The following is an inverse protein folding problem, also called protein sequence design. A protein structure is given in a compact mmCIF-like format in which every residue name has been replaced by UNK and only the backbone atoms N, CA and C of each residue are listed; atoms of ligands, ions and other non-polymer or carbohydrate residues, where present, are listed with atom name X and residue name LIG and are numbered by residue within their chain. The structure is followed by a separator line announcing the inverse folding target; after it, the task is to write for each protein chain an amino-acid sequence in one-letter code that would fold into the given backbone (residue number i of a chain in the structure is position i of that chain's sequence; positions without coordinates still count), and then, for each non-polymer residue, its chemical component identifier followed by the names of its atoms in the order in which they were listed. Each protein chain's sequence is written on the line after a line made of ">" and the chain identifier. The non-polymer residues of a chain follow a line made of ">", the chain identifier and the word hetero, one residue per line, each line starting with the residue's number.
data_IF_772677230066
#
_entry.id   IF_772677230066
#
_cell.length_a   1.000
_cell.length_b   1.000
_cell.length_c   1.000
_cell.angle_alpha   90.00
_cell.angle_beta   90.00
_cell.angle_gamma   90.00
#
_symmetry.space_group_name_H-M   'P 1'
#
loop_
_entity.id
_entity.type
_entity.pdbx_description
1 polymer ?
#
# COMPACT_ATOMS: atom_id res chain seq x y z
N UNK A 1 -24.36 10.60 26.57
CA UNK A 1 -24.32 9.33 26.16
C UNK A 1 -22.82 8.11 26.00
N UNK A 2 -22.85 7.09 26.73
CA UNK A 2 -22.19 6.24 26.99
C UNK A 2 -21.26 6.05 25.36
N UNK A 3 -19.54 5.84 25.72
CA UNK A 3 -19.54 5.37 24.47
C UNK A 3 -19.47 3.95 24.05
N UNK A 4 -20.26 3.24 24.61
CA UNK A 4 -20.99 2.06 24.12
C UNK A 4 -22.29 1.82 23.36
N UNK A 5 -23.02 3.43 24.08
CA UNK A 5 -24.72 3.55 23.25
C UNK A 5 -24.08 4.13 21.92
N UNK A 6 -22.94 4.74 21.50
CA UNK A 6 -22.63 5.30 20.30
C UNK A 6 -21.94 4.16 19.63
N UNK A 7 -21.59 3.59 20.00
CA UNK A 7 -20.96 2.05 18.82
C UNK A 7 -22.16 1.39 19.19
N UNK A 8 -23.70 0.80 19.57
CA UNK A 8 -24.67 0.57 19.30
C UNK A 8 -24.79 1.13 18.43
N UNK A 9 -25.29 2.37 17.98
CA UNK A 9 -26.18 3.41 17.31
C UNK A 9 -25.06 3.06 15.82
N UNK A 10 -24.19 3.26 15.98
CA UNK A 10 -22.99 3.19 14.88
C UNK A 10 -23.21 1.95 13.92
N UNK A 11 -23.39 0.76 14.38
CA UNK A 11 -23.70 -0.74 14.47
C UNK A 11 -24.79 -1.08 13.03
N UNK A 12 -26.03 -0.41 14.43
CA UNK A 12 -27.16 -0.82 13.60
C UNK A 12 -27.35 0.50 12.50
N UNK A 13 -26.75 1.58 12.20
CA UNK A 13 -26.67 2.21 11.06
C UNK A 13 -26.05 1.99 9.85
N UNK A 14 -24.57 0.71 10.38
CA UNK A 14 -24.21 0.22 9.09
C UNK A 14 -25.02 -1.20 8.86
N UNK A 15 -25.86 -1.70 9.86
CA UNK A 15 -26.32 -3.22 9.29
C UNK A 15 -27.96 -3.31 9.01
N UNK A 16 -28.56 -1.66 8.75
CA UNK A 16 -29.96 -0.92 8.20
C UNK A 16 -29.91 -1.50 6.88
N UNK A 17 -31.12 -2.05 6.69
CA UNK A 17 -31.74 -2.66 4.98
C UNK A 17 -31.75 -1.53 4.07
N UNK A 18 -31.63 -0.09 4.54
CA UNK A 18 -31.65 0.78 3.80
C UNK A 18 -30.61 0.74 2.71
N UNK A 19 -30.83 1.42 1.45
CA UNK A 19 -30.69 1.84 0.09
C UNK A 19 -28.81 2.36 0.40
N UNK A 20 -28.11 1.87 -0.20
CA UNK A 20 -26.46 1.77 -0.07
C UNK A 20 -26.27 3.42 0.34
N UNK A 21 -26.59 4.31 -0.70
CA UNK A 21 -26.55 5.59 -0.73
C UNK A 21 -26.67 6.30 0.51
N UNK A 22 -27.61 5.97 1.15
CA UNK A 22 -28.45 6.69 1.99
C UNK A 22 -27.47 6.33 3.42
N UNK A 23 -27.84 5.08 3.39
CA UNK A 23 -26.43 4.46 4.72
C UNK A 23 -24.94 5.57 4.93
N UNK A 24 -24.51 5.13 3.77
CA UNK A 24 -22.89 6.11 3.82
C UNK A 24 -23.35 7.79 4.30
N UNK A 25 -24.84 8.33 3.72
CA UNK A 25 -25.05 9.74 3.84
C UNK A 25 -25.46 9.40 5.44
N UNK A 26 -25.75 8.52 6.09
CA UNK A 26 -26.40 9.14 7.41
C UNK A 26 -25.18 8.03 8.45
N UNK A 27 -24.13 7.55 7.90
CA UNK A 27 -22.95 7.34 8.49
C UNK A 27 -21.83 8.38 8.29
N UNK A 28 -21.65 9.15 7.93
CA UNK A 28 -21.06 10.58 7.43
C UNK A 28 -21.96 11.72 8.94
N UNK A 29 -23.16 11.88 8.83
CA UNK A 29 -23.40 12.22 9.61
C UNK A 29 -23.55 11.98 10.81
N UNK A 30 -23.79 10.87 11.22
CA UNK A 30 -23.38 10.51 12.37
C UNK A 30 -21.84 10.68 13.20
N UNK A 31 -21.11 10.22 12.44
CA UNK A 31 -19.67 10.52 12.75
C UNK A 31 -19.18 11.97 12.97
N UNK A 32 -19.56 12.72 11.59
CA UNK A 32 -19.67 14.00 12.48
C UNK A 32 -20.15 14.84 13.41
N UNK A 33 -21.30 14.01 14.07
CA UNK A 33 -21.48 14.55 15.12
C UNK A 33 -20.64 13.92 16.27
N UNK A 34 -20.26 12.74 16.14
CA UNK A 34 -19.54 12.23 17.23
C UNK A 34 -18.34 11.44 17.19
N UNK A 35 -17.72 12.93 17.45
CA UNK A 35 -15.74 13.14 16.95
C UNK A 35 -15.36 12.20 17.65
N UNK A 36 -15.34 11.59 19.49
CA UNK A 36 -15.30 10.57 20.07
C UNK A 36 -15.40 9.74 19.96
N UNK A 37 -15.46 9.26 18.99
CA UNK A 37 -16.01 7.46 19.19
C UNK A 37 -15.11 6.36 18.94
N UNK A 38 -15.30 5.07 19.41
CA UNK A 38 -14.27 3.97 19.47
C UNK A 38 -15.10 2.71 18.96
N UNK A 39 -14.41 2.26 18.10
CA UNK A 39 -14.45 1.38 16.79
C UNK A 39 -13.94 0.11 17.57
N UNK A 40 -14.45 -1.34 17.55
CA UNK A 40 -13.71 -2.44 17.32
C UNK A 40 -14.02 -3.24 16.10
N UNK A 41 -13.37 -4.43 16.56
CA UNK A 41 -13.50 -5.42 15.32
C UNK A 41 -15.04 -5.89 14.77
N UNK A 42 -16.20 -5.54 15.61
CA UNK A 42 -17.09 -6.11 15.49
C UNK A 42 -18.38 -4.68 14.49
N UNK A 43 -17.70 -3.58 14.70
CA UNK A 43 -18.59 -2.54 13.82
C UNK A 43 -18.23 -2.68 12.33
N UNK A 44 -16.39 -3.55 12.30
CA UNK A 44 -15.88 -3.85 11.25
C UNK A 44 -16.73 -4.77 10.24
N UNK A 45 -16.76 -5.91 11.38
CA UNK A 45 -17.57 -7.18 10.92
C UNK A 45 -18.80 -6.88 10.62
N UNK A 46 -19.51 -5.79 10.83
CA UNK A 46 -21.28 -5.65 9.86
C UNK A 46 -20.85 -5.15 8.58
N UNK A 47 -19.64 -3.90 8.82
CA UNK A 47 -19.40 -3.03 7.90
C UNK A 47 -19.23 -4.30 6.42
N UNK A 48 -18.26 -5.36 6.65
CA UNK A 48 -17.87 -6.07 5.98
C UNK A 48 -18.91 -7.18 5.45
N UNK A 49 -19.88 -7.16 6.19
CA UNK A 49 -21.25 -7.80 5.27
C UNK A 49 -21.85 -7.44 4.27
N UNK A 50 -21.66 -5.74 3.88
CA UNK A 50 -22.76 -5.04 3.31
C UNK A 50 -22.03 -5.82 1.65
N UNK A 51 -22.61 -5.11 0.48
CA UNK A 51 -22.48 -5.44 -1.04
C UNK A 51 -20.83 -4.32 -0.39
N UNK A 52 -19.97 -5.17 -2.42
CA UNK A 52 -19.47 -4.60 -2.30
C UNK A 52 -18.52 -3.05 -2.26
N UNK A 53 -19.19 -2.00 -2.78
CA UNK A 53 -19.43 -0.59 -2.76
C UNK A 53 -19.81 -0.32 -1.69
N UNK A 54 -20.85 -0.31 -1.19
CA UNK A 54 -20.76 0.02 0.09
C UNK A 54 -19.96 -0.04 1.17
N UNK A 55 -19.77 -1.67 1.36
CA UNK A 55 -18.57 -1.64 2.47
C UNK A 55 -17.38 -1.20 2.33
N UNK A 56 -16.75 -0.63 1.07
CA UNK A 56 -15.84 -0.51 1.20
C UNK A 56 -15.95 1.47 1.03
N UNK A 57 -16.82 2.01 0.96
CA UNK A 57 -17.45 3.63 1.17
C UNK A 57 -17.37 3.24 2.71
N UNK A 58 -18.01 2.23 3.51
CA UNK A 58 -18.51 2.91 5.10
C UNK A 58 -17.18 2.33 5.20
N UNK A 59 -16.06 1.33 5.09
CA UNK A 59 -14.65 1.20 6.43
C UNK A 59 -13.62 2.47 5.74
N UNK A 60 -14.13 3.26 4.91
CA UNK A 60 -13.22 4.50 4.09
C UNK A 60 -13.64 5.55 4.88
N UNK A 61 -15.11 5.82 5.19
CA UNK A 61 -15.47 7.03 6.29
C UNK A 61 -15.20 6.64 7.35
N UNK A 62 -15.37 5.55 8.06
CA UNK A 62 -14.47 5.20 9.79
C UNK A 62 -12.93 5.87 9.46
N UNK A 63 -12.47 4.92 8.52
CA UNK A 63 -10.90 5.77 8.72
C UNK A 63 -10.29 6.62 8.26
N UNK A 64 -11.65 7.43 7.35
CA UNK A 64 -11.23 8.86 7.19
C UNK A 64 -11.55 9.51 8.35
N UNK A 65 -12.84 9.57 9.48
CA UNK A 65 -13.17 10.47 10.48
C UNK A 65 -11.66 9.98 11.59
N UNK A 66 -11.40 8.69 11.83
CA UNK A 66 -10.12 8.71 12.41
C UNK A 66 -8.78 9.41 12.09
N UNK A 67 -8.62 9.89 10.76
CA UNK A 67 -7.46 10.65 10.28
C UNK A 67 -8.12 11.93 10.11
N UNK A 68 -9.41 12.77 10.61
CA UNK A 68 -9.59 13.93 10.70
C UNK A 68 -9.92 14.43 12.17
N UNK A 69 -9.94 13.31 13.14
CA UNK A 69 -10.18 13.45 14.38
C UNK A 69 -9.73 12.79 15.33
N UNK A 70 -8.15 12.82 15.44
CA UNK A 70 -7.55 11.60 16.49
C UNK A 70 -7.80 12.18 17.26
N UNK A 71 -8.15 11.02 18.53
CA UNK A 71 -9.08 11.19 19.83
C UNK A 71 -8.13 9.78 20.38
N UNK A 72 -8.65 9.59 21.82
CA UNK A 72 -8.33 8.18 22.61
C UNK A 72 -7.74 6.91 21.54
N UNK A 73 -8.70 6.61 20.70
CA UNK A 73 -8.34 5.99 19.94
C UNK A 73 -7.54 6.14 18.68
N UNK A 74 -6.34 5.75 18.72
CA UNK A 74 -5.32 5.80 17.06
C UNK A 74 -5.96 5.18 16.15
N UNK A 75 -5.61 5.85 14.84
CA UNK A 75 -5.83 5.12 13.72
C UNK A 75 -5.08 3.72 13.47
N UNK A 76 -3.80 3.76 14.39
CA UNK A 76 -3.36 1.96 13.87
C UNK A 76 -4.10 1.05 14.80
N UNK A 77 -4.78 1.64 16.21
CA UNK A 77 -5.96 0.66 16.59
C UNK A 77 -6.79 -0.02 15.78
N UNK A 78 -7.38 1.30 15.32
CA UNK A 78 -8.74 1.09 13.94
C UNK A 78 -8.67 0.25 13.08
N UNK A 79 -7.21 0.56 12.54
CA UNK A 79 -6.70 -0.79 11.91
C UNK A 79 -6.57 -2.18 11.71
N UNK A 80 -5.50 -1.92 13.34
CA UNK A 80 -5.48 -3.57 13.94
C UNK A 80 -7.24 -3.91 14.27
N UNK A 81 -7.93 -2.91 14.26
CA UNK A 81 -9.88 -3.91 14.76
C UNK A 81 -10.17 -4.34 13.00
N UNK A 82 -9.83 -3.18 12.02
CA UNK A 82 -9.97 -4.18 10.93
C UNK A 82 -9.11 -5.20 10.59
N UNK A 83 -8.27 -5.24 10.54
CA UNK A 83 -7.27 -6.62 10.46
C UNK A 83 -8.08 -7.55 11.06
N UNK A 84 -8.22 -7.16 12.57
CA UNK A 84 -9.03 -8.56 12.93
C UNK A 84 -10.08 -9.27 12.36
N UNK A 85 -11.36 -8.36 11.79
CA UNK A 85 -12.42 -8.30 11.43
C UNK A 85 -12.46 -9.43 10.04
N UNK A 86 -11.46 -8.86 9.26
CA UNK A 86 -10.91 -9.30 7.99
C UNK A 86 -10.53 -10.78 7.95
N UNK A 87 -9.62 -11.21 8.68
CA UNK A 87 -9.09 -12.52 9.37
C UNK A 87 -9.51 -13.43 8.87
N UNK A 88 -11.15 -13.45 9.89
CA UNK A 88 -11.89 -15.05 10.42
C UNK A 88 -12.52 -14.95 8.46
N UNK A 89 -12.51 -14.63 8.07
CA UNK A 89 -13.49 -14.23 6.66
C UNK A 89 -12.54 -15.14 5.24
N UNK A 90 -11.41 -14.67 5.24
CA UNK A 90 -10.49 -14.95 4.25
C UNK A 90 -10.32 -16.92 5.08
N UNK A 91 -9.96 -17.20 6.34
CA UNK A 91 -9.84 -18.76 6.41
C UNK A 91 -11.60 -19.29 6.43
N UNK A 92 -12.54 -18.43 6.21
CA UNK A 92 -13.41 -19.45 6.25
C UNK A 92 -14.23 -19.70 4.53
N UNK A 93 -13.21 -18.83 3.75
CA UNK A 93 -13.62 -19.20 2.18
C UNK A 93 -12.79 -20.41 1.87
N UNK A 94 -11.92 -20.85 2.61
CA UNK A 94 -10.92 -22.10 2.03
C UNK A 94 -9.93 -21.34 0.82
N UNK A 95 -9.97 -20.21 0.84
CA UNK A 95 -9.16 -19.20 -0.41
C UNK A 95 -7.77 -18.73 0.25
N UNK A 96 -6.40 -19.84 0.00
CA UNK A 96 -4.99 -19.30 1.52
C UNK A 96 -4.64 -18.69 0.30
N UNK A 97 -4.92 -18.12 -0.76
CA UNK A 97 -4.46 -17.13 -1.94
C UNK A 97 -4.77 -15.55 -1.69
N UNK A 98 -6.29 -15.69 -1.27
CA UNK A 98 -6.48 -13.98 -0.97
C UNK A 98 -5.55 -13.80 0.19
N UNK A 99 -4.92 -13.01 0.12
CA UNK A 99 -3.39 -12.39 0.89
C UNK A 99 -4.49 -11.28 1.57
N UNK A 100 -3.83 -11.38 3.00
CA UNK A 100 -5.17 -10.77 4.28
C UNK A 100 -4.51 -9.22 3.41
N UNK A 101 -3.23 -9.42 3.36
CA UNK A 101 -2.36 -7.96 3.65
C UNK A 101 -3.58 -7.31 1.85
N UNK A 102 -3.98 -7.76 0.94
CA UNK A 102 -4.49 -7.67 -0.13
C UNK A 102 -5.68 -6.76 0.10
N UNK A 103 -6.54 -7.38 0.64
CA UNK A 103 -8.10 -6.93 1.26
C UNK A 103 -8.06 -5.98 1.87
N UNK A 104 -7.38 -5.91 3.28
CA UNK A 104 -6.77 -4.85 3.94
C UNK A 104 -6.28 -3.48 2.92
N UNK A 105 -5.35 -3.60 2.17
CA UNK A 105 -5.02 -2.64 0.41
C UNK A 105 -6.43 -2.19 -0.01
N UNK A 106 -6.91 -3.00 -0.64
CA UNK A 106 -8.12 -2.56 -0.65
C UNK A 106 -8.85 -1.61 -0.19
N UNK A 107 -8.82 -1.50 0.85
CA UNK A 107 -9.79 -0.55 1.75
C UNK A 107 -8.91 0.60 2.00
N UNK A 108 -7.85 0.47 2.33
CA UNK A 108 -6.73 1.30 2.45
C UNK A 108 -6.75 2.40 1.20
N UNK A 109 -6.83 1.86 0.05
CA UNK A 109 -6.40 2.57 -1.53
C UNK A 109 -8.12 2.82 -2.13
N UNK A 110 -8.91 2.63 -1.12
CA UNK A 110 -10.56 2.75 -1.67
C UNK A 110 -10.49 4.76 -1.81
N UNK A 111 -11.18 5.12 -3.27
CA UNK A 111 -11.30 6.01 -3.77
C UNK A 111 -12.84 6.91 -3.22
N UNK A 112 -13.11 7.80 -2.84
CA UNK A 112 -14.25 8.45 -2.26
C UNK A 112 -14.46 8.76 -4.05
N UNK A 113 -15.53 9.80 -3.98
CA UNK A 113 -16.52 10.05 -5.09
C UNK A 113 -15.63 11.80 -5.98
N UNK A 114 -14.68 12.03 -4.93
CA UNK A 114 -13.88 13.13 -5.75
C UNK A 114 -12.36 12.22 -6.33
N UNK A 115 -12.15 10.77 -6.33
CA UNK A 115 -11.01 10.16 -6.39
C UNK A 115 -10.20 10.36 -5.40
N UNK A 116 -10.27 10.83 -4.55
CA UNK A 116 -9.32 10.88 -2.85
C UNK A 116 -9.51 9.47 -2.38
N UNK A 117 -8.27 8.98 -1.94
CA UNK A 117 -7.83 8.13 -1.06
C UNK A 117 -7.61 8.83 0.55
N UNK A 118 -7.13 7.30 1.40
CA UNK A 118 -7.30 7.51 3.08
C UNK A 118 -5.86 8.98 2.52
N UNK A 119 -4.76 8.56 1.66
CA UNK A 119 -3.14 8.95 1.91
C UNK A 119 -3.76 10.13 1.39
N UNK A 120 -4.45 10.98 -0.43
CA UNK A 120 -4.55 12.03 -0.70
C UNK A 120 -5.67 12.95 0.55
N UNK A 121 -6.58 12.64 1.74
CA UNK A 121 -6.79 13.46 2.52
C UNK A 121 -6.04 13.58 3.74
N UNK A 122 -5.30 12.80 4.18
CA UNK A 122 -3.82 12.98 5.13
C UNK A 122 -3.15 13.68 4.46
N UNK A 123 -2.91 14.40 3.17
CA UNK A 123 -1.66 15.08 3.18
C UNK A 123 -2.44 16.79 3.01
N UNK A 124 -3.87 16.35 2.14
CA UNK A 124 -4.60 17.71 1.95
C UNK A 124 -4.91 18.67 3.91
N UNK A 125 -5.36 17.35 4.53
CA UNK A 125 -5.45 18.05 5.88
C UNK A 125 -4.37 18.85 6.31
N UNK A 126 -2.89 18.55 5.90
CA UNK A 126 -1.56 18.32 6.71
C UNK A 126 -1.27 17.62 8.32
N UNK A 127 -1.95 16.14 8.35
CA UNK A 127 -1.44 15.52 9.26
C UNK A 127 -0.23 15.38 9.45
N UNK A 128 -0.40 14.48 10.64
CA UNK A 128 1.30 14.28 11.34
C UNK A 128 2.00 13.52 10.38
N UNK A 129 2.99 13.55 10.64
CA UNK A 129 3.59 12.55 10.13
C UNK A 129 3.48 11.10 10.37
N UNK A 130 3.09 10.82 11.76
CA UNK A 130 2.86 9.61 12.01
C UNK A 130 1.74 8.84 11.18
N UNK A 131 0.44 9.58 11.06
CA UNK A 131 -0.50 9.48 10.13
C UNK A 131 -0.08 8.56 8.49
N UNK A 132 0.75 9.89 7.89
CA UNK A 132 1.16 9.49 6.51
C UNK A 132 2.02 8.53 6.49
N UNK A 133 2.98 8.29 7.85
CA UNK A 133 4.13 7.27 7.71
C UNK A 133 3.19 5.48 7.98
N UNK A 134 2.46 6.07 8.50
CA UNK A 134 1.04 4.37 9.23
C UNK A 134 0.64 4.13 8.10
N UNK A 135 -0.44 5.13 7.62
CA UNK A 135 -1.21 4.68 5.89
C UNK A 135 -0.28 4.04 5.04
N UNK A 136 1.02 4.95 4.71
CA UNK A 136 2.30 3.87 3.60
C UNK A 136 2.60 2.90 4.09
N UNK A 137 2.78 2.84 5.37
CA UNK A 137 2.99 1.21 6.04
C UNK A 137 2.35 0.40 5.54
N UNK A 138 0.79 0.68 5.87
CA UNK A 138 -0.46 -0.41 5.41
C UNK A 138 -0.38 -0.43 4.00
N UNK A 139 0.08 0.15 3.45
CA UNK A 139 0.11 -0.15 1.51
C UNK A 139 -0.28 0.68 1.13
N UNK A 140 -0.98 1.85 1.62
CA UNK A 140 -1.19 3.06 0.68
C UNK A 140 -0.68 3.59 -0.28
N UNK A 141 -1.09 3.56 -1.71
CA UNK A 141 -0.36 3.58 -3.27
C UNK A 141 -0.21 4.51 -3.20
N UNK A 142 1.01 6.16 -2.90
CA UNK A 142 0.99 7.01 -3.01
C UNK A 142 1.12 7.93 -4.95
N UNK A 143 0.64 6.17 -5.90
CA UNK A 143 0.91 7.11 -7.15
C UNK A 143 -0.94 7.07 -7.34
N UNK A 144 -1.47 6.73 -6.54
CA UNK A 144 -2.75 6.73 -7.09
C UNK A 144 -3.62 8.33 -7.46
N UNK A 145 -3.87 8.68 -8.50
CA UNK A 145 -4.42 9.93 -9.30
C UNK A 145 -6.07 9.94 -8.75
N UNK A 146 -6.35 11.14 -7.75
CA UNK A 146 -7.80 11.74 -7.88
C UNK A 146 -8.39 11.85 -8.97
N UNK A 147 -9.62 12.27 -9.25
CA UNK A 147 -10.29 13.14 -10.18
C UNK A 147 -10.15 14.44 -11.17
N UNK A 148 -9.05 14.82 -10.22
CA UNK A 148 -8.27 16.25 -10.73
C UNK A 148 -6.92 15.54 -11.39
N UNK A 149 -6.66 14.40 -11.50
CA UNK A 149 -4.80 13.53 -11.58
C UNK A 149 -4.21 13.87 -11.39
N UNK A 150 -4.55 14.57 -10.11
CA UNK A 150 -2.98 14.35 -9.03
C UNK A 150 -2.89 13.35 -7.99
N UNK A 151 -1.96 13.41 -7.83
CA UNK A 151 -1.55 12.03 -7.02
C UNK A 151 -1.24 13.06 -5.09
N UNK A 152 -0.91 11.87 -4.42
CA UNK A 152 -0.83 12.66 -3.20
C UNK A 152 -0.09 13.59 -2.48
N UNK A 153 1.22 13.07 -3.59
CA UNK A 153 2.84 14.08 -3.52
C UNK A 153 2.23 15.25 -4.49
N UNK A 154 1.78 15.40 -5.36
CA UNK A 154 1.05 16.90 -5.87
C UNK A 154 0.14 17.75 -4.56
N UNK A 155 -0.28 17.27 -4.38
CA UNK A 155 -0.90 18.22 -3.43
C UNK A 155 -0.46 18.27 -2.01
N UNK A 156 1.00 18.31 -1.62
CA UNK A 156 1.22 18.07 -0.01
C UNK A 156 1.81 19.38 -0.58
N UNK A 157 2.37 20.02 0.91
CA UNK A 157 3.09 21.44 0.67
C UNK A 157 3.77 21.09 1.94
N UNK A 158 4.77 21.84 2.08
CA UNK A 158 5.74 22.99 3.23
C UNK A 158 6.29 20.97 3.84
N UNK A 159 6.53 20.72 4.89
CA UNK A 159 6.67 19.46 6.19
C UNK A 159 6.10 18.59 5.38
N UNK A 160 4.85 18.25 5.53
CA UNK A 160 4.30 16.95 4.78
C UNK A 160 4.69 16.86 3.64
N UNK A 161 5.08 17.55 2.48
CA UNK A 161 5.45 17.29 1.60
C UNK A 161 7.24 16.64 1.50
N UNK A 162 7.69 16.47 2.32
CA UNK A 162 8.97 16.30 3.27
C UNK A 162 8.70 14.69 3.79
N UNK A 163 7.81 14.57 4.50
CA UNK A 163 7.84 13.30 5.42
C UNK A 163 6.58 12.36 4.08
N UNK A 164 6.09 13.08 3.30
CA UNK A 164 5.44 11.63 2.16
C UNK A 164 7.14 11.30 1.54
N UNK A 165 7.54 12.27 0.71
CA UNK A 165 8.51 11.55 0.12
C UNK A 165 9.61 10.63 0.79
N UNK A 166 10.00 10.94 2.33
CA UNK A 166 10.63 10.29 3.07
C UNK A 166 10.28 8.25 3.29
N UNK A 167 8.55 9.02 3.44
CA UNK A 167 7.39 7.58 3.62
C UNK A 167 7.45 6.75 2.22
N UNK A 168 7.52 7.34 1.40
CA UNK A 168 7.57 6.78 0.01
C UNK A 168 8.99 6.03 -0.43
N UNK A 169 10.21 6.43 -0.04
CA UNK A 169 11.21 6.13 -0.38
C UNK A 169 11.69 4.50 0.85
N UNK A 170 11.35 5.02 1.94
CA UNK A 170 11.09 4.01 2.59
C UNK A 170 9.67 2.53 2.02
N UNK A 171 9.07 3.22 1.62
CA UNK A 171 7.90 2.14 0.89
C UNK A 171 8.74 1.26 -0.28
N UNK A 172 9.51 2.29 -1.33
CA UNK A 172 10.42 1.57 -2.17
C UNK A 172 11.24 0.77 -2.32
N UNK A 173 11.91 0.95 -0.73
CA UNK A 173 13.05 -0.01 0.11
C UNK A 173 12.63 -1.27 0.21
N UNK A 174 11.36 -1.15 1.05
CA UNK A 174 10.41 -2.66 1.69
C UNK A 174 10.21 -3.60 0.42
N UNK A 175 9.47 -2.03 -0.68
CA UNK A 175 9.06 -3.23 -1.76
C UNK A 175 9.79 -3.64 -2.72
N UNK A 176 10.88 -3.74 -3.01
CA UNK A 176 12.55 -3.95 -3.56
C UNK A 176 12.85 -5.55 -2.42
N UNK A 177 12.82 -5.12 -1.66
CA UNK A 177 13.26 -6.27 -0.84
C UNK A 177 12.35 -7.40 -0.88
N UNK A 178 10.67 -7.00 -0.47
CA UNK A 178 10.15 -7.85 -0.77
C UNK A 178 10.17 -9.25 -2.12
N UNK A 179 10.08 -8.15 -3.31
CA UNK A 179 10.60 -8.50 -4.59
C UNK A 179 11.76 -9.42 -5.01
N UNK A 180 12.79 -9.10 -3.88
CA UNK A 180 14.03 -9.99 -3.69
C UNK A 180 13.64 -10.85 -3.57
N UNK A 181 13.28 -10.95 -1.94
CA UNK A 181 12.91 -12.34 -1.09
C UNK A 181 11.80 -13.08 -2.33
N UNK A 182 11.03 -12.84 -2.64
CA UNK A 182 9.42 -13.35 -3.30
C UNK A 182 10.32 -14.29 -4.84
N UNK A 183 11.44 -13.49 -5.54
CA UNK A 183 11.93 -14.19 -6.62
C UNK A 183 13.11 -15.31 -5.96
N UNK A 184 13.03 -15.55 -4.90
CA UNK A 184 14.75 -16.53 -4.76
C UNK A 184 13.97 -17.85 -4.44
N UNK A 185 13.14 -18.01 -3.20
CA UNK A 185 12.34 -19.37 -3.76
C UNK A 185 11.65 -20.08 -4.97
N UNK A 186 11.20 -19.38 -5.90
CA UNK A 186 10.66 -20.26 -7.04
C UNK A 186 11.42 -20.04 -7.98
N UNK A 187 12.84 -19.43 -7.60
CA UNK A 187 13.98 -19.37 -8.80
C UNK A 187 14.60 -20.63 -8.57
N UNK A 188 14.54 -20.95 -7.62
CA UNK A 188 16.12 -22.00 -6.99
C UNK A 188 15.17 -23.49 -7.54
N UNK A 189 13.77 -23.14 -7.02
CA UNK A 189 12.97 -24.51 -7.62
C UNK A 189 12.69 -24.95 -9.07
N UNK A 190 12.93 -23.75 -9.91
CA UNK A 190 12.63 -23.72 -11.35
C UNK A 190 14.16 -23.92 -12.00
N UNK A 191 15.30 -23.58 -11.51
CA UNK A 191 16.49 -23.16 -11.81
C UNK A 191 16.90 -24.45 -11.90
N UNK A 192 16.70 -25.20 -10.37
CA UNK A 192 17.09 -26.98 -9.70
C UNK A 192 16.65 -27.88 -11.23
N UNK A 193 15.72 -27.54 -11.59
CA UNK A 193 15.06 -28.20 -12.70
C UNK A 193 15.96 -28.09 -13.88
N UNK A 194 15.96 -27.24 -14.65
CA UNK A 194 16.23 -26.45 -15.97
C UNK A 194 17.83 -26.48 -15.94
N UNK A 195 18.71 -26.48 -14.74
CA UNK A 195 20.28 -26.59 -14.69
C UNK A 195 20.36 -28.25 -14.93
N UNK A 196 19.75 -28.82 -14.32
CA UNK A 196 19.79 -31.01 -14.32
C UNK A 196 20.03 -31.05 -15.84
N UNK A 197 18.42 -30.64 -16.39
CA UNK A 197 18.31 -30.58 -17.86
C UNK A 197 19.67 -29.87 -19.05
N UNK A 198 19.95 -28.76 -19.01
CA UNK A 198 20.63 -28.40 -19.90
C UNK A 198 21.81 -28.77 -19.21
N UNK A 199 22.87 -28.94 -17.93
CA UNK A 199 23.79 -29.62 -17.53
C UNK A 199 24.15 -31.06 -18.34
N UNK A 200 22.69 -32.30 -18.24
CA UNK A 200 22.64 -33.21 -18.31
C UNK A 200 23.19 -33.40 -20.25
N UNK A 201 22.74 -32.20 -20.76
CA UNK A 201 22.87 -32.33 -22.50
C UNK A 201 23.90 -32.14 -22.99
N UNK A 202 24.68 -31.06 -21.71
CA UNK A 202 26.18 -30.89 -22.39
C UNK A 202 26.90 -31.65 -21.93
N UNK A 203 27.14 -32.51 -20.48
CA UNK A 203 27.60 -33.67 -20.01
C UNK A 203 27.45 -34.96 -21.82
N UNK A 204 26.57 -34.90 -22.58
CA UNK A 204 26.09 -36.49 -22.89
C UNK A 204 26.94 -35.60 -24.15
N UNK A 205 27.00 -34.49 -24.70
CA UNK A 205 27.64 -33.58 -26.33
C UNK A 205 28.93 -33.52 -26.30
N UNK A 206 30.02 -33.63 -24.59
CA UNK A 206 30.76 -33.50 -24.50
C UNK A 206 31.96 -34.42 -23.66
N UNK A 207 31.30 -35.56 -23.98
CA UNK A 207 31.76 -37.01 -23.37
C UNK A 207 32.96 -36.87 -22.02
N UNK A 208 32.23 -36.01 -21.01
CA UNK A 208 33.24 -35.48 -19.84
C UNK A 208 33.30 -36.92 -19.07
N UNK A 209 34.16 -36.45 -18.07
CA UNK A 209 34.58 -37.90 -16.46
C UNK A 209 33.74 -37.12 -15.44
N UNK A 210 33.22 -38.39 -14.97
CA UNK A 210 32.57 -38.36 -13.89
C UNK A 210 32.49 -37.11 -12.67
N UNK A 211 33.63 -36.51 -12.77
CA UNK A 211 34.02 -35.38 -11.80
C UNK A 211 33.65 -34.02 -12.71
N UNK A 212 34.10 -34.25 -13.70
CA UNK A 212 33.48 -32.71 -14.45
C UNK A 212 32.13 -32.79 -15.18
N UNK A 213 31.67 -33.77 -14.60
CA UNK A 213 30.03 -33.74 -15.23
C UNK A 213 29.38 -33.18 -13.92
N UNK A 214 29.72 -33.36 -12.59
CA UNK A 214 28.71 -32.73 -11.54
C UNK A 214 29.13 -31.57 -11.46
N UNK A 215 30.05 -31.09 -11.57
CA UNK A 215 30.79 -29.60 -11.47
C UNK A 215 30.39 -28.59 -13.14
N UNK A 216 29.64 -29.21 -13.61
CA UNK A 216 29.33 -28.53 -14.96
C UNK A 216 27.45 -28.90 -14.66
N UNK A 217 27.23 -29.73 -14.20
CA UNK A 217 25.64 -29.58 -13.61
C UNK A 217 25.43 -28.88 -12.56
N UNK A 218 26.32 -28.23 -11.18
CA UNK A 218 26.03 -27.36 -10.52
C UNK A 218 26.22 -25.94 -10.44
N UNK A 219 27.48 -25.96 -11.55
CA UNK A 219 27.89 -24.78 -12.22
C UNK A 219 26.82 -24.19 -13.15
N UNK A 220 25.63 -25.10 -14.08
CA UNK A 220 24.39 -25.05 -14.90
C UNK A 220 23.62 -24.64 -13.72
N UNK A 221 23.28 -25.38 -12.61
CA UNK A 221 22.07 -25.53 -11.84
C UNK A 221 22.85 -23.31 -11.11
N UNK A 222 23.88 -23.35 -10.92
CA UNK A 222 23.75 -21.73 -10.39
C UNK A 222 23.81 -20.77 -11.06
N UNK A 223 24.16 -21.08 -12.87
CA UNK A 223 23.77 -19.44 -13.59
C UNK A 223 22.35 -19.42 -13.66
N UNK A 224 21.33 -20.86 -13.80
CA UNK A 224 20.23 -20.85 -14.45
C UNK A 224 19.16 -19.94 -12.91
N UNK A 225 19.35 -20.73 -11.55
CA UNK A 225 19.00 -19.85 -10.69
C UNK A 225 18.84 -18.08 -10.38
N UNK A 226 20.14 -17.68 -10.66
CA UNK A 226 20.74 -16.34 -10.58
C UNK A 226 19.58 -15.36 -12.09
N UNK A 227 20.03 -16.25 -13.19
CA UNK A 227 19.31 -15.93 -14.01
C UNK A 227 17.67 -15.77 -14.12
N UNK A 228 17.15 -16.98 -13.52
CA UNK A 228 15.29 -17.38 -13.20
C UNK A 228 14.87 -15.89 -12.34
N UNK A 229 15.74 -16.06 -11.14
CA UNK A 229 16.00 -15.10 -9.79
C UNK A 229 15.74 -13.50 -10.54
N UNK A 230 16.68 -13.19 -11.18
CA UNK A 230 16.76 -11.75 -11.68
C UNK A 230 15.37 -11.40 -12.30
N UNK A 231 15.15 -11.92 -13.26
CA UNK A 231 14.03 -12.02 -14.07
C UNK A 231 13.09 -12.00 -13.34
N UNK A 232 12.91 -13.05 -12.42
CA UNK A 232 11.20 -12.60 -11.10
C UNK A 232 11.85 -11.25 -10.56
N UNK A 233 12.55 -11.40 -10.17
CA UNK A 233 12.68 -9.87 -9.29
C UNK A 233 12.15 -8.75 -10.36
N UNK A 234 13.11 -8.40 -11.67
CA UNK A 234 12.57 -7.80 -12.48
C UNK A 234 10.99 -7.11 -12.90
N UNK A 235 10.69 -8.41 -13.08
CA UNK A 235 9.12 -8.66 -13.10
C UNK A 235 8.05 -8.70 -12.22
N UNK A 236 8.57 -8.44 -10.92
CA UNK A 236 7.70 -8.40 -9.85
C UNK A 236 7.00 -7.23 -9.69
N UNK A 237 5.65 -7.00 -9.44
CA UNK A 237 4.69 -5.92 -9.28
C UNK A 237 5.45 -5.16 -8.09
N UNK A 238 6.13 -5.72 -7.19
CA UNK A 238 6.51 -5.11 -6.14
C UNK A 238 7.81 -4.01 -6.68
N UNK A 239 8.37 -4.69 -7.14
CA UNK A 239 9.68 -3.75 -7.93
C UNK A 239 9.08 -2.87 -8.95
N UNK A 240 8.26 -2.94 -9.87
CA UNK A 240 7.59 -2.07 -10.86
C UNK A 240 7.47 -0.96 -9.89
N UNK A 241 6.38 -1.12 -8.76
CA UNK A 241 6.08 0.01 -8.05
C UNK A 241 7.18 0.86 -7.16
N UNK A 242 8.06 -0.01 -6.73
CA UNK A 242 9.15 0.81 -6.45
C UNK A 242 9.84 1.73 -7.30
N UNK A 243 9.88 1.50 -8.34
CA UNK A 243 10.41 2.13 -9.40
C UNK A 243 9.80 2.90 -10.07
N UNK A 244 8.86 2.79 -10.34
CA UNK A 244 7.73 4.12 -10.25
C UNK A 244 7.27 4.94 -9.07
N UNK A 245 7.59 4.63 -8.06
CA UNK A 245 7.95 5.40 -6.72
C UNK A 245 8.77 6.02 -6.74
N UNK A 246 10.16 5.88 -6.87
CA UNK A 246 11.61 6.51 -6.71
C UNK A 246 11.64 7.64 -7.83
N UNK A 247 11.08 6.84 -9.58
CA UNK A 247 10.99 7.95 -10.66
C UNK A 247 9.98 9.19 -10.43
N UNK A 248 8.82 9.00 -9.49
CA UNK A 248 8.09 10.16 -9.43
C UNK A 248 8.86 10.83 -8.40
N UNK A 249 9.81 10.33 -7.18
CA UNK A 249 10.25 11.43 -6.41
C UNK A 249 11.52 12.03 -7.07
N UNK A 250 12.17 11.60 -8.23
CA UNK A 250 13.39 12.31 -8.72
C UNK A 250 12.72 13.77 -9.51
N UNK A 251 11.72 13.05 -10.12
CA UNK A 251 11.01 14.09 -11.00
C UNK A 251 10.68 15.30 -9.88
N UNK A 252 10.18 15.23 -8.92
CA UNK A 252 9.32 15.91 -8.07
C UNK A 252 10.58 16.83 -7.40
N UNK A 253 11.68 16.11 -7.10
CA UNK A 253 13.58 16.79 -6.55
C UNK A 253 13.71 17.67 -7.25
N UNK A 254 13.64 17.46 -8.51
CA UNK A 254 14.16 17.97 -9.89
C UNK A 254 13.70 19.25 -9.84
N UNK A 255 12.31 19.47 -9.77
CA UNK A 255 11.33 20.50 -10.12
C UNK A 255 11.61 21.95 -9.27
N UNK A 256 11.58 21.23 -7.41
CA UNK A 256 11.94 22.21 -6.53
C UNK A 256 13.49 22.31 -6.81
N UNK A 257 14.34 21.88 -7.30
CA UNK A 257 15.69 22.82 -7.57
C UNK A 257 16.09 23.60 -8.38
N UNK A 258 14.90 23.79 -9.43
CA UNK A 258 14.82 24.64 -10.65
C UNK A 258 14.55 25.63 -10.14
N UNK A 259 12.91 25.48 -8.95
CA UNK A 259 12.29 26.74 -8.64
C UNK A 259 13.08 27.68 -7.62
N UNK A 260 13.65 27.00 -6.61
CA UNK A 260 15.44 27.16 -5.79
C UNK A 260 16.08 28.12 -6.51
N UNK A 261 16.38 27.61 -7.73
CA UNK A 261 17.85 28.36 -8.49
C UNK A 261 16.95 29.76 -9.32
N UNK A 262 15.71 29.67 -9.35
CA UNK A 262 15.04 31.08 -10.31
C UNK A 262 14.82 31.61 -9.47
N UNK A 263 14.23 31.62 -8.08
CA UNK A 263 14.13 32.31 -6.68
C UNK A 263 15.37 33.41 -6.31
N UNK A 264 16.44 32.55 -5.89
CA UNK A 264 17.80 32.98 -5.88
C UNK A 264 18.06 34.12 -7.27
N UNK A 265 17.98 33.49 -8.51
CA UNK A 265 18.25 34.75 -9.49
C UNK A 265 17.90 36.01 -9.53
N UNK A 266 16.08 35.85 -9.09
CA UNK A 266 15.08 37.39 -8.81
C UNK A 266 15.89 37.82 -7.60
N UNK A 267 16.36 37.53 -6.39
CA UNK A 267 16.79 38.05 -5.39
C UNK A 267 18.25 38.92 -5.53
N UNK A 268 19.03 38.41 -6.13
CA UNK A 268 20.30 38.92 -6.77
C UNK A 268 20.46 39.65 -7.57
N UNK A 269 18.98 40.14 -8.11
CA UNK A 269 19.09 41.41 -9.29
C UNK A 269 18.15 42.35 -8.46
N UNK A 270 17.38 42.24 -7.70
CA UNK A 270 16.85 43.33 -6.90
C UNK A 270 17.59 43.89 -5.85
N UNK A 271 18.85 42.88 -5.49
CA UNK A 271 20.18 43.71 -4.91
C UNK A 271 21.00 44.67 -5.53
N UNK A 272 20.95 44.67 -6.66
CA UNK A 272 21.93 45.31 -7.71
C UNK A 272 21.64 46.56 -8.39
N UNK A 273 19.83 47.12 -8.39
CA UNK A 273 19.39 48.25 -8.53
C UNK A 273 19.24 49.37 -7.17
#
# INVERSE_FOLDING_TARGET
>A
MTGNDNRKTLQSIIASENHSINRVGKLKDFLKQNKEITINKDTFACALRCPKTTKEAIVHEILLHFIQNPGEQSLEQVIQCLDRAIKPRIYAKNNPIRNLDEELRTHINFKDEKGNTLLHHAVIGNKTEEIITLLVTYSANPLIQNADNKIPLDLAQGETKEVLIKSMKEQANTKKESAMIGSLVPSIMISGFLGVVLGAGVCVAVSLSGGMILGVMIASVLVASIAVGLAMYFLSQDYEQAKAIEKTISTVSSEISVDGATAANDKNDKERL
#
